data_IF_980390593072
#
_entry.id   IF_980390593072
#
_cell.length_a   1.000
_cell.length_b   1.000
_cell.length_c   1.000
_cell.angle_alpha   90.00
_cell.angle_beta   90.00
_cell.angle_gamma   90.00
#
_symmetry.space_group_name_H-M   'P 1'
#
loop_
_entity.id
_entity.type
_entity.pdbx_description
1 polymer ?
#
# COMPACT_ATOMS: atom_id res chain seq x y z
N UNK A 1 -15.93 -8.32 -5.82
CA UNK A 1 -14.94 -7.51 -6.96
C UNK A 1 -13.77 -6.86 -6.15
N UNK A 2 -13.13 -6.74 -6.76
CA UNK A 2 -11.55 -6.79 -6.31
C UNK A 2 -11.32 -5.18 -6.47
N UNK A 3 -10.58 -4.26 -6.00
CA UNK A 3 -10.01 -2.32 -5.98
C UNK A 3 -8.78 -2.67 -5.93
N UNK A 4 -8.55 -2.11 -6.64
CA UNK A 4 -6.75 -1.74 -6.52
C UNK A 4 -6.81 -0.31 -5.61
N UNK A 5 -5.67 0.00 -4.66
CA UNK A 5 -5.76 1.34 -4.01
C UNK A 5 -4.35 1.44 -4.36
N UNK A 6 -4.38 3.08 -4.82
CA UNK A 6 -3.01 3.67 -4.79
C UNK A 6 -2.36 4.55 -3.65
N UNK A 7 -1.15 3.85 -3.28
CA UNK A 7 -0.45 4.46 -2.12
C UNK A 7 0.35 5.28 -2.68
N UNK A 8 0.30 6.74 -2.14
CA UNK A 8 1.23 7.38 -2.75
C UNK A 8 2.06 7.88 -1.09
N UNK A 9 3.17 8.91 -1.15
CA UNK A 9 3.82 9.73 -0.37
C UNK A 9 4.27 8.51 0.47
N UNK A 10 4.42 7.04 -0.06
CA UNK A 10 5.60 6.47 0.74
C UNK A 10 7.05 6.69 1.02
N UNK A 11 7.69 6.42 2.20
CA UNK A 11 8.96 6.27 2.08
C UNK A 11 9.56 5.67 1.48
N UNK A 12 10.55 6.26 1.15
CA UNK A 12 11.71 5.73 -0.06
C UNK A 12 12.40 4.64 0.55
N UNK A 13 12.03 3.99 1.95
CA UNK A 13 12.73 2.29 3.02
C UNK A 13 11.28 1.76 2.46
N UNK A 14 9.87 2.00 2.25
CA UNK A 14 9.04 1.35 1.89
C UNK A 14 9.02 -0.09 1.22
N UNK A 15 8.90 -0.86 2.07
CA UNK A 15 8.34 -2.42 1.85
C UNK A 15 7.29 -2.90 1.35
N UNK A 16 7.14 -4.06 0.13
CA UNK A 16 5.73 -4.53 -0.18
C UNK A 16 5.10 -5.04 0.92
N UNK A 17 6.08 -5.87 2.09
CA UNK A 17 5.58 -6.64 3.19
C UNK A 17 4.94 -5.82 4.47
N UNK A 18 5.91 -4.67 4.43
CA UNK A 18 5.19 -3.50 5.31
C UNK A 18 4.03 -2.27 4.98
N UNK A 19 3.45 -2.86 3.60
CA UNK A 19 2.28 -1.80 3.01
C UNK A 19 1.69 -3.17 3.16
N UNK A 20 2.05 -4.59 3.09
CA UNK A 20 0.66 -5.78 2.94
C UNK A 20 0.50 -5.78 4.27
N UNK A 21 1.67 -5.73 5.46
CA UNK A 21 0.88 -5.63 6.48
C UNK A 21 0.18 -4.81 7.45
N UNK A 22 0.19 -3.55 6.69
CA UNK A 22 -0.79 -2.36 6.90
C UNK A 22 -1.99 -2.68 6.91
N UNK A 23 -2.07 -2.92 5.36
CA UNK A 23 -3.52 -3.33 4.41
C UNK A 23 -4.12 -4.32 5.14
N UNK A 24 -3.43 -5.60 5.55
CA UNK A 24 -3.89 -6.94 6.30
C UNK A 24 -4.41 -6.57 7.72
N UNK A 25 -3.88 -5.56 8.71
CA UNK A 25 -4.85 -5.13 9.44
C UNK A 25 -5.91 -4.75 9.59
N UNK A 26 -6.37 -3.82 7.95
CA UNK A 26 -7.81 -3.59 8.11
C UNK A 26 -8.48 -5.05 6.82
N UNK A 27 -7.89 -5.83 6.36
CA UNK A 27 -8.79 -6.67 5.19
C UNK A 27 -8.02 -7.26 4.29
N UNK A 28 -8.50 -8.03 3.67
CA UNK A 28 -7.54 -9.20 3.22
C UNK A 28 -6.78 -8.75 1.65
N UNK A 29 -5.69 -8.73 1.92
CA UNK A 29 -4.71 -8.69 0.65
C UNK A 29 -4.53 -9.28 -0.53
N UNK A 30 -4.87 -8.97 -2.06
CA UNK A 30 -4.44 -9.75 -2.67
C UNK A 30 -3.29 -10.44 -3.44
N UNK A 31 -2.86 -8.84 -3.33
CA UNK A 31 -1.41 -8.68 -4.27
C UNK A 31 -1.00 -6.98 -3.84
N UNK A 32 0.05 -6.91 -3.66
CA UNK A 32 1.30 -5.88 -3.01
C UNK A 32 1.98 -5.78 -4.71
N UNK A 33 2.22 -3.99 -5.16
CA UNK A 33 2.69 -4.04 -6.15
C UNK A 33 3.59 -2.87 -5.65
N UNK A 34 4.84 -2.61 -5.27
CA UNK A 34 5.92 -1.71 -5.10
C UNK A 34 6.98 -1.75 -6.06
N UNK A 35 6.60 -0.19 -7.01
CA UNK A 35 7.74 -0.27 -7.86
C UNK A 35 9.04 0.25 -7.27
N UNK A 36 10.00 -0.22 -7.41
CA UNK A 36 11.72 0.08 -6.95
C UNK A 36 12.27 0.39 -7.86
N UNK A 37 13.37 1.84 -7.37
CA UNK A 37 14.13 2.07 -8.42
C UNK A 37 15.17 0.89 -8.67
N UNK A 38 15.41 0.45 -9.78
CA UNK A 38 16.33 -0.87 -10.33
C UNK A 38 18.01 -0.24 -9.80
N UNK A 39 18.09 0.94 -9.53
CA UNK A 39 19.36 1.74 -9.97
C UNK A 39 19.96 1.54 -8.55
N UNK A 40 19.07 1.85 -7.31
CA UNK A 40 19.36 2.54 -6.19
C UNK A 40 18.47 1.59 -4.85
N UNK A 41 17.47 0.77 -5.40
CA UNK A 41 16.62 -0.31 -4.72
C UNK A 41 16.13 0.47 -4.07
N UNK A 42 15.67 2.12 -4.05
CA UNK A 42 14.71 2.28 -3.07
C UNK A 42 13.35 2.95 -3.42
N UNK A 43 12.30 2.70 -3.06
CA UNK A 43 10.96 2.50 -3.81
C UNK A 43 10.54 3.86 -4.02
N UNK A 44 9.92 4.30 -5.26
CA UNK A 44 9.61 5.46 -6.27
C UNK A 44 8.76 6.41 -5.16
N UNK A 45 8.28 6.02 -3.98
CA UNK A 45 7.79 6.95 -3.19
C UNK A 45 5.99 6.74 -3.44
N UNK A 46 5.55 5.51 -3.97
CA UNK A 46 4.52 4.93 -4.25
C UNK A 46 4.44 3.46 -4.46
N UNK A 47 3.29 2.75 -4.75
CA UNK A 47 2.30 1.38 -4.41
C UNK A 47 1.09 1.03 -5.02
N UNK A 48 1.16 0.10 -5.50
CA UNK A 48 -0.70 -0.18 -5.66
C UNK A 48 -0.82 -1.50 -4.95
N UNK A 49 -2.27 -1.52 -3.84
CA UNK A 49 -2.50 -2.50 -3.27
C UNK A 49 -3.65 -3.08 -4.11
N UNK A 50 -3.92 -4.37 -4.11
CA UNK A 50 -4.94 -5.14 -4.36
C UNK A 50 -5.91 -5.65 -3.17
N UNK A 51 -7.16 -5.33 -3.29
CA UNK A 51 -8.10 -5.99 -1.78
C UNK A 51 -9.46 -6.31 -2.21
N UNK A 52 -10.49 -6.56 -2.30
CA UNK A 52 -11.73 -7.11 -2.26
C UNK A 52 -12.59 -5.63 -2.02
N UNK A 53 -13.31 -5.67 -2.24
CA UNK A 53 -14.05 -3.78 -2.33
C UNK A 53 -14.42 -3.57 -1.07
N UNK A 54 -15.32 -4.53 -0.16
CA UNK A 54 -15.34 -4.45 1.04
C UNK A 54 -14.54 -3.84 2.27
N UNK A 55 -12.67 -4.36 2.03
CA UNK A 55 -11.84 -3.79 3.13
C UNK A 55 -10.97 -3.05 2.23
N UNK A 56 -10.93 -2.75 0.49
CA UNK A 56 -10.87 -1.87 0.26
C UNK A 56 -11.43 -0.53 0.95
N UNK A 57 -12.37 -0.31 0.96
CA UNK A 57 -13.30 0.82 1.63
C UNK A 57 -12.39 1.30 2.68
N UNK A 58 -12.81 -0.20 3.71
CA UNK A 58 -12.41 -0.10 5.04
C UNK A 58 -10.84 1.41 4.56
N UNK A 59 -10.05 0.14 4.51
CA UNK A 59 -8.34 0.71 4.46
C UNK A 59 -8.58 2.25 4.01
N UNK A 60 -8.88 2.37 3.00
CA UNK A 60 -8.81 3.70 1.87
C UNK A 60 -9.50 4.74 3.14
N UNK A 61 -10.90 4.45 3.98
CA UNK A 61 -11.26 5.21 5.27
C UNK A 61 -10.42 5.47 6.47
N UNK A 62 -9.69 4.68 6.64
CA UNK A 62 -8.91 4.09 7.79
C UNK A 62 -7.33 4.91 7.37
N UNK A 63 -6.77 5.05 6.57
CA UNK A 63 -5.35 5.36 5.70
C UNK A 63 -5.64 6.22 4.99
N UNK A 64 -6.60 6.93 4.34
CA UNK A 64 -6.99 7.76 3.56
C UNK A 64 -6.00 9.37 4.50
N UNK A 65 -5.02 10.15 4.50
CA UNK A 65 -4.95 11.09 5.01
C UNK A 65 -4.47 10.49 5.95
N UNK A 66 -3.76 9.13 6.48
CA UNK A 66 -3.49 8.47 7.76
C UNK A 66 -1.65 9.12 7.44
N UNK A 67 -0.72 9.74 8.19
CA UNK A 67 1.11 9.94 8.25
C UNK A 67 1.52 8.89 8.11
N UNK A 68 1.87 7.87 6.99
CA UNK A 68 2.72 6.29 7.05
C UNK A 68 3.98 7.16 7.33
N UNK A 69 4.77 7.10 8.15
CA UNK A 69 6.39 6.94 8.54
C UNK A 69 7.07 8.52 8.23
N UNK A 70 6.11 9.72 8.82
CA UNK A 70 6.08 11.13 8.53
C UNK A 70 7.53 11.70 8.48
#
# INVERSE_FOLDING_TARGET
MAQRIYVGNLPYEARESEVEELFAEHGEVISVALPTDRETGRARGFGFVEMPDEDATKAISALDGATFQG
#
